data_IF_504432048520
#
_entry.id   IF_504432048520
#
_cell.length_a   1.000
_cell.length_b   1.000
_cell.length_c   1.000
_cell.angle_alpha   90.00
_cell.angle_beta   90.00
_cell.angle_gamma   90.00
#
_symmetry.space_group_name_H-M   'P 1'
#
loop_
_entity.id
_entity.type
_entity.pdbx_description
1 polymer ?
#
# COMPACT_ATOMS: atom_id res chain seq x y z
N UNK A 1 -6.76 23.53 -3.93
CA UNK A 1 -7.70 23.18 -5.16
C UNK A 1 -8.03 21.95 -5.47
N UNK A 2 -9.23 21.85 -5.78
CA UNK A 2 -9.69 20.64 -6.27
C UNK A 2 -9.68 19.91 -7.65
N UNK A 3 -9.58 18.55 -8.43
CA UNK A 3 -9.50 18.41 -9.59
C UNK A 3 -9.94 16.96 -9.33
N UNK A 4 -11.26 16.33 -8.55
CA UNK A 4 -12.11 15.64 -8.26
C UNK A 4 -12.91 15.73 -9.81
N UNK A 5 -12.49 14.30 -9.94
CA UNK A 5 -13.63 13.53 -11.42
C UNK A 5 -12.98 14.52 -12.99
N UNK A 6 -11.65 14.81 -12.83
CA UNK A 6 -11.38 15.90 -14.12
C UNK A 6 -10.65 14.52 -15.04
N UNK A 7 -11.54 13.75 -15.80
CA UNK A 7 -11.75 12.91 -16.48
C UNK A 7 -10.52 12.98 -17.54
N UNK A 8 -10.13 14.43 -18.08
CA UNK A 8 -9.83 14.74 -19.48
C UNK A 8 -8.42 15.18 -18.36
N UNK A 9 -7.91 15.05 -16.79
CA UNK A 9 -6.91 15.59 -16.82
C UNK A 9 -6.07 14.52 -16.81
N UNK A 10 -5.15 15.47 -18.10
CA UNK A 10 -3.41 14.37 -18.40
C UNK A 10 -2.51 14.23 -17.75
N UNK A 11 -2.22 15.65 -16.85
CA UNK A 11 -1.03 16.22 -16.56
C UNK A 11 -1.02 17.18 -15.23
N UNK A 12 -0.91 16.84 -14.62
CA UNK A 12 -0.72 18.11 -12.81
C UNK A 12 0.93 18.71 -12.84
N UNK A 13 0.72 20.03 -12.87
CA UNK A 13 1.62 20.64 -12.34
C UNK A 13 1.79 21.22 -11.08
N UNK A 14 2.40 20.68 -10.22
CA UNK A 14 2.18 21.25 -9.08
C UNK A 14 3.51 22.24 -8.10
N UNK A 15 2.74 23.64 -7.66
CA UNK A 15 3.55 24.66 -7.23
C UNK A 15 4.85 23.96 -6.13
N UNK A 16 6.02 24.96 -6.65
CA UNK A 16 7.20 24.68 -5.94
C UNK A 16 6.64 25.19 -4.68
N UNK A 17 6.93 24.54 -3.36
CA UNK A 17 6.73 24.89 -1.92
C UNK A 17 5.52 24.24 -1.63
N UNK A 18 4.68 23.65 -2.42
CA UNK A 18 3.28 22.94 -1.86
C UNK A 18 4.02 21.94 -1.14
N UNK A 19 3.07 22.42 0.35
CA UNK A 19 3.56 21.29 1.35
C UNK A 19 2.13 19.91 1.53
N UNK A 20 1.27 20.16 1.19
CA UNK A 20 0.10 19.12 1.34
C UNK A 20 -0.49 19.58 0.10
N UNK A 21 -1.33 17.81 0.08
CA UNK A 21 -2.03 18.18 -1.08
C UNK A 21 -3.06 17.11 -0.17
N UNK A 22 -4.75 18.31 -0.69
CA UNK A 22 -5.93 17.70 0.34
C UNK A 22 -6.53 16.54 -0.15
N UNK A 23 -7.31 15.86 0.99
CA UNK A 23 -7.60 14.38 0.40
C UNK A 23 -9.00 14.61 -0.77
N UNK A 24 -8.80 13.67 -1.78
CA UNK A 24 -9.37 13.66 -2.90
C UNK A 24 -9.20 14.34 -3.75
N UNK A 25 -7.91 15.50 -3.31
CA UNK A 25 -7.29 16.63 -4.74
C UNK A 25 -7.58 16.23 -6.33
N UNK A 26 -6.98 14.86 -6.24
CA UNK A 26 -7.22 14.51 -7.84
C UNK A 26 -7.84 13.02 -8.15
N UNK A 27 -8.92 12.60 -7.00
CA UNK A 27 -9.66 11.63 -7.12
C UNK A 27 -10.13 11.71 -8.67
N UNK A 28 -10.40 10.19 -8.99
CA UNK A 28 -10.90 9.72 -10.35
C UNK A 28 -10.33 10.69 -11.34
N UNK A 29 -9.19 11.19 -11.26
CA UNK A 29 -8.70 12.05 -12.67
C UNK A 29 -7.97 10.49 -13.24
N UNK A 30 -9.07 9.80 -13.74
CA UNK A 30 -8.81 8.47 -14.78
C UNK A 30 -7.73 8.39 -15.86
N UNK A 31 -7.38 10.15 -16.06
CA UNK A 31 -6.38 9.98 -17.56
C UNK A 31 -5.28 10.57 -16.94
N UNK A 32 -5.11 10.65 -15.78
CA UNK A 32 -3.86 11.62 -15.04
C UNK A 32 -2.44 10.73 -15.52
N UNK A 33 -1.84 10.67 -16.33
CA UNK A 33 -0.45 10.08 -16.49
C UNK A 33 0.41 10.26 -16.05
N UNK A 34 0.81 11.46 -15.64
CA UNK A 34 2.00 12.54 -15.81
C UNK A 34 1.61 13.42 -14.65
N UNK A 35 2.11 12.88 -13.11
CA UNK A 35 2.39 14.13 -12.48
C UNK A 35 3.66 13.90 -11.55
N UNK A 36 4.33 15.36 -11.54
CA UNK A 36 5.43 15.84 -10.38
C UNK A 36 5.37 15.84 -9.27
N UNK A 37 5.40 14.95 -7.81
CA UNK A 37 4.89 15.77 -6.95
C UNK A 37 6.80 16.38 -6.15
N UNK A 38 6.00 17.42 -5.56
CA UNK A 38 7.19 18.41 -5.29
C UNK A 38 8.28 17.82 -4.11
N UNK A 39 9.35 18.29 -3.90
CA UNK A 39 9.98 17.70 -2.86
C UNK A 39 9.92 18.23 -1.44
N UNK A 40 9.28 19.52 -1.35
CA UNK A 40 8.61 20.07 0.17
C UNK A 40 7.60 19.41 0.56
N UNK A 41 7.03 18.43 -0.44
CA UNK A 41 5.55 17.74 -0.14
C UNK A 41 5.76 16.72 1.10
N UNK A 42 4.98 17.17 2.24
CA UNK A 42 4.95 16.51 3.17
C UNK A 42 4.17 15.46 3.58
N UNK A 43 2.47 15.92 2.97
CA UNK A 43 1.22 15.50 3.45
C UNK A 43 0.13 15.04 2.13
N UNK A 44 0.12 13.83 2.36
CA UNK A 44 -1.07 13.47 0.90
C UNK A 44 -2.46 12.84 1.74
N UNK A 45 -3.30 13.83 1.46
CA UNK A 45 -4.63 13.59 2.16
C UNK A 45 -5.56 11.98 1.60
N UNK A 46 -6.12 11.79 2.11
CA UNK A 46 -7.12 10.61 1.98
C UNK A 46 -7.74 10.80 0.60
N UNK A 47 -7.10 9.52 -0.05
CA UNK A 47 -7.57 9.02 -1.70
C UNK A 47 -7.23 10.23 -2.27
N UNK A 48 -6.40 10.75 -2.19
CA UNK A 48 -5.91 12.24 -2.92
C UNK A 48 -5.49 12.21 -4.65
N UNK A 49 -5.46 10.56 -5.25
CA UNK A 49 -5.12 10.20 -6.18
C UNK A 49 -5.65 8.81 -6.61
N UNK A 50 -6.72 8.24 -5.77
CA UNK A 50 -7.54 7.17 -6.05
C UNK A 50 -8.33 6.86 -7.21
N UNK A 51 -8.29 5.68 -7.40
CA UNK A 51 -8.39 5.54 -9.22
C UNK A 51 -8.30 6.34 -10.57
N UNK A 52 -7.23 7.16 -10.14
CA UNK A 52 -6.19 7.60 -10.63
C UNK A 52 -5.67 6.57 -11.78
N UNK A 53 -6.12 5.88 -12.88
CA UNK A 53 -6.23 4.28 -13.46
C UNK A 53 -4.92 4.55 -14.62
N UNK A 54 -4.93 6.09 -15.47
CA UNK A 54 -3.88 6.17 -16.01
C UNK A 54 -2.65 6.26 -15.16
N UNK A 55 -2.26 6.67 -13.84
CA UNK A 55 -1.18 7.17 -12.96
C UNK A 55 -0.38 6.05 -12.89
N UNK A 56 1.03 5.48 -14.09
CA UNK A 56 1.50 4.19 -13.82
C UNK A 56 2.86 3.80 -13.22
N UNK A 57 3.16 5.56 -12.73
CA UNK A 57 4.41 5.85 -11.77
C UNK A 57 4.29 6.68 -11.22
N UNK A 58 5.09 6.86 -9.96
CA UNK A 58 4.92 8.31 -8.84
C UNK A 58 5.96 8.01 -8.18
N UNK A 59 6.88 9.42 -8.43
CA UNK A 59 8.23 9.15 -7.03
C UNK A 59 7.48 9.78 -6.01
N UNK A 60 7.69 9.42 -4.76
CA UNK A 60 7.21 9.62 -3.41
C UNK A 60 8.59 10.54 -3.05
N UNK A 61 8.07 11.77 -2.57
CA UNK A 61 9.38 12.96 -2.49
C UNK A 61 9.77 12.47 -0.67
N UNK A 62 11.18 12.41 -0.79
CA UNK A 62 11.71 12.25 0.53
C UNK A 62 11.21 12.89 1.88
N UNK A 63 10.86 14.03 1.38
CA UNK A 63 10.29 14.62 2.73
C UNK A 63 8.66 14.06 3.68
N UNK A 64 8.28 13.14 2.22
CA UNK A 64 7.47 12.75 2.70
C UNK A 64 6.68 11.98 3.65
N UNK A 65 5.98 12.19 4.79
CA UNK A 65 5.60 11.61 6.43
C UNK A 65 4.46 11.40 6.47
N UNK A 66 3.87 11.85 5.63
CA UNK A 66 2.32 11.36 6.25
C UNK A 66 1.21 10.96 4.68
N UNK A 67 1.06 9.75 4.70
CA UNK A 67 0.21 9.10 3.92
C UNK A 67 -1.20 8.84 4.07
N UNK A 68 -2.17 9.42 3.38
CA UNK A 68 -3.56 9.56 3.97
C UNK A 68 -3.92 7.63 3.65
N UNK A 69 -5.28 7.72 3.59
CA UNK A 69 -5.94 6.48 3.58
C UNK A 69 -6.69 6.18 2.47
N UNK A 70 -5.50 5.29 1.33
CA UNK A 70 -6.25 4.60 -0.20
C UNK A 70 -6.06 5.99 -0.84
N UNK A 71 -4.53 6.76 -0.90
CA UNK A 71 -3.82 7.95 -1.41
C UNK A 71 -3.43 7.31 -3.02
N UNK A 72 -3.23 6.16 -3.45
CA UNK A 72 -3.12 5.24 -4.56
C UNK A 72 -4.15 4.61 -4.94
N UNK A 73 -5.12 3.98 -4.16
CA UNK A 73 -6.06 3.29 -4.15
C UNK A 73 -6.29 3.38 -5.58
N UNK A 74 -6.57 1.55 -6.28
CA UNK A 74 -6.97 1.89 -7.72
C UNK A 74 -6.24 2.61 -8.72
N UNK A 75 -4.92 2.52 -8.74
CA UNK A 75 -4.27 3.21 -9.73
C UNK A 75 -3.50 2.14 -10.46
N UNK A 76 -2.99 2.76 -11.75
CA UNK A 76 -1.86 1.62 -12.75
C UNK A 76 -0.78 1.85 -12.06
N UNK A 77 -0.29 2.10 -10.93
CA UNK A 77 0.98 1.99 -10.63
C UNK A 77 1.35 0.46 -10.65
N UNK A 78 3.09 0.61 -10.96
CA UNK A 78 3.64 -0.89 -11.65
C UNK A 78 5.00 -1.05 -10.43
N UNK A 79 5.54 0.01 -10.34
CA UNK A 79 6.19 -0.38 -9.52
C UNK A 79 5.75 0.72 -7.86
N UNK A 80 6.46 0.18 -6.58
CA UNK A 80 6.33 1.43 -5.32
C UNK A 80 7.95 1.32 -4.23
N UNK A 81 7.82 2.20 -4.40
CA UNK A 81 9.28 2.34 -3.53
C UNK A 81 8.12 2.89 -2.15
N UNK A 82 8.39 2.29 -0.92
CA UNK A 82 7.59 3.50 0.39
C UNK A 82 9.17 3.84 0.96
N UNK A 83 8.94 5.14 1.06
CA UNK A 83 9.87 6.34 1.68
C UNK A 83 10.31 5.49 3.25
N UNK A 84 11.58 5.64 3.88
CA UNK A 84 11.38 5.29 5.58
C UNK A 84 10.87 6.26 6.39
N UNK A 85 10.65 7.29 5.42
CA UNK A 85 9.62 8.46 6.65
C UNK A 85 8.48 8.01 6.85
N UNK A 86 8.23 7.16 5.78
CA UNK A 86 6.54 6.91 6.06
C UNK A 86 6.54 5.82 7.05
N UNK A 87 6.03 6.12 8.73
CA UNK A 87 6.11 5.09 8.79
C UNK A 87 5.12 4.01 9.37
N UNK A 88 3.98 4.51 9.02
CA UNK A 88 2.69 4.15 9.02
C UNK A 88 2.07 3.77 7.56
N UNK A 89 1.89 2.83 6.42
CA UNK A 89 0.53 2.84 5.41
C UNK A 89 -0.33 2.29 5.42
N UNK A 90 -1.35 2.42 5.16
CA UNK A 90 -3.01 2.20 5.28
C UNK A 90 -3.70 2.60 4.10
N UNK A 91 -3.97 1.00 3.68
CA UNK A 91 -4.49 0.77 2.17
C UNK A 91 -3.89 1.65 1.09
N UNK A 92 -2.85 2.56 1.00
CA UNK A 92 -2.75 3.49 0.60
C UNK A 92 -1.99 3.11 -1.17
N UNK A 93 -1.89 1.81 -1.47
CA UNK A 93 -2.06 1.14 -2.87
C UNK A 93 -3.32 0.20 -3.23
N UNK A 94 -4.20 0.13 -1.71
CA UNK A 94 -5.28 -0.57 -2.22
C UNK A 94 -5.59 -0.80 -4.14
N UNK A 95 -5.98 -2.17 -4.60
CA UNK A 95 -6.67 -2.91 -5.96
C UNK A 95 -5.54 -2.07 -6.72
N UNK A 96 -4.80 -1.46 -6.64
CA UNK A 96 -3.27 -1.09 -7.30
C UNK A 96 -3.18 -2.69 -8.59
N UNK A 97 -3.76 -2.80 -9.59
CA UNK A 97 -3.65 -4.32 -10.26
C UNK A 97 -3.01 -4.40 -11.39
N UNK A 98 -2.34 -3.58 -11.56
CA UNK A 98 -0.75 -3.31 -12.42
C UNK A 98 0.34 -3.67 -11.27
N UNK A 99 0.22 -3.16 -10.24
CA UNK A 99 1.27 -2.90 -9.23
C UNK A 99 1.89 -4.72 -9.10
N UNK A 100 3.47 -4.67 -9.49
CA UNK A 100 3.94 -5.95 -9.65
C UNK A 100 5.35 -5.90 -8.61
N UNK A 101 6.19 -4.57 -8.35
CA UNK A 101 7.25 -4.81 -7.21
C UNK A 101 6.91 -3.96 -6.34
N UNK A 102 6.79 -4.15 -5.20
CA UNK A 102 7.35 -2.95 -4.14
C UNK A 102 8.32 -2.98 -3.03
N UNK A 103 9.19 -2.25 -2.92
CA UNK A 103 10.03 -2.37 -1.45
C UNK A 103 9.93 -1.16 -0.47
N UNK A 104 9.62 -1.72 0.58
CA UNK A 104 9.44 -0.66 1.76
C UNK A 104 11.20 -0.25 2.21
N UNK A 105 11.80 0.73 2.36
CA UNK A 105 12.60 1.20 2.53
C UNK A 105 12.65 1.12 4.65
N UNK A 106 14.30 1.30 4.82
CA UNK A 106 14.18 1.34 6.15
C UNK A 106 13.77 2.73 6.57
N UNK A 107 12.80 2.46 8.23
CA UNK A 107 12.59 2.87 8.82
C UNK A 107 10.36 3.14 8.42
N UNK A 108 10.17 2.25 7.41
CA UNK A 108 8.69 1.93 7.11
C UNK A 108 8.90 1.05 8.55
N UNK A 109 7.75 0.91 9.83
CA UNK A 109 7.49 0.01 10.85
C UNK A 109 6.02 -0.32 10.69
N UNK A 110 4.85 -0.17 9.85
CA UNK A 110 3.85 -0.63 9.84
C UNK A 110 2.89 -0.43 8.46
N UNK A 111 2.63 -1.99 7.89
CA UNK A 111 1.56 -2.11 6.92
C UNK A 111 0.18 -2.46 7.08
N UNK A 112 -1.17 -1.86 7.33
CA UNK A 112 -2.35 -2.28 6.65
C UNK A 112 -2.97 -2.24 6.13
N UNK A 113 -2.99 -3.47 5.26
CA UNK A 113 -4.42 -3.29 4.21
C UNK A 113 -3.48 -3.12 3.02
N UNK A 114 -2.35 -2.58 3.21
CA UNK A 114 -1.88 -1.58 2.13
C UNK A 114 -1.81 -2.10 0.63
N UNK A 115 -1.63 -3.19 0.45
CA UNK A 115 -1.22 -4.05 -0.90
C UNK A 115 -2.56 -5.00 -1.12
N UNK A 116 -4.02 -4.67 -0.46
CA UNK A 116 -5.17 -5.54 -0.75
C UNK A 116 -5.69 -5.12 -1.79
N UNK A 117 -5.97 -6.59 -2.96
CA UNK A 117 -6.68 -6.81 -4.00
C UNK A 117 -5.14 -6.47 -5.46
N UNK A 118 -3.81 -6.35 -4.59
CA UNK A 118 -2.79 -5.95 -5.63
C UNK A 118 -3.07 -7.68 -6.70
N UNK A 119 -3.67 -8.19 -7.67
CA UNK A 119 -3.99 -9.32 -7.90
C UNK A 119 -2.30 -9.34 -8.85
N UNK A 120 -1.99 -8.51 -9.27
CA UNK A 120 -0.28 -8.67 -10.30
C UNK A 120 0.62 -8.71 -9.70
N UNK A 121 0.21 -8.31 -8.05
CA UNK A 121 1.55 -8.14 -7.17
C UNK A 121 2.43 -9.41 -7.28
N UNK A 122 3.97 -9.48 -7.49
CA UNK A 122 4.62 -11.18 -7.87
C UNK A 122 5.84 -10.32 -6.49
N UNK A 123 6.30 -9.76 -6.17
CA UNK A 123 7.25 -9.59 -5.13
C UNK A 123 7.52 -8.19 -4.25
N UNK A 124 7.26 -8.75 -3.11
CA UNK A 124 7.30 -7.78 -2.05
C UNK A 124 8.73 -7.56 -1.31
N UNK A 125 9.54 -6.48 -0.90
CA UNK A 125 10.59 -6.36 -0.05
C UNK A 125 10.58 -5.70 1.27
N UNK A 126 10.20 -6.27 2.39
CA UNK A 126 10.11 -5.63 3.75
C UNK A 126 11.48 -4.95 4.72
N UNK A 127 11.14 -4.21 5.37
CA UNK A 127 12.96 -3.67 5.90
C UNK A 127 13.12 -4.46 7.18
N UNK A 128 14.02 -3.78 8.12
CA UNK A 128 14.59 -4.93 9.01
C UNK A 128 13.73 -3.93 10.28
N UNK A 129 13.41 -2.89 10.11
CA UNK A 129 12.42 -1.98 10.61
C UNK A 129 11.06 -2.02 11.02
N UNK A 130 10.65 -3.04 10.26
CA UNK A 130 9.09 -3.54 10.13
C UNK A 130 8.72 -4.42 11.35
N UNK A 131 7.64 -3.63 12.33
CA UNK A 131 7.16 -4.41 13.42
C UNK A 131 5.61 -4.78 12.97
N UNK A 132 4.84 -3.88 12.31
CA UNK A 132 3.83 -4.82 12.22
C UNK A 132 3.28 -4.87 11.21
N UNK A 133 2.34 -6.21 10.41
CA UNK A 133 1.68 -6.09 8.98
C UNK A 133 0.46 -6.79 9.55
N UNK A 134 -0.33 -6.31 8.72
CA UNK A 134 -1.93 -6.41 9.15
C UNK A 134 -2.14 -7.82 8.11
N UNK A 135 -2.99 -9.07 8.64
CA UNK A 135 -3.68 -10.24 8.16
C UNK A 135 -3.87 -9.79 6.40
N UNK A 136 -4.89 -8.36 6.46
CA UNK A 136 -5.61 -7.99 5.25
C UNK A 136 -4.64 -7.06 4.46
N UNK A 137 -3.36 -7.78 4.48
CA UNK A 137 -2.42 -6.33 3.83
C UNK A 137 -2.12 -7.19 2.59
N UNK A 138 -1.99 -8.35 2.16
CA UNK A 138 -1.68 -9.25 1.17
C UNK A 138 -3.24 -9.94 0.65
N UNK A 139 -4.67 -9.16 0.92
CA UNK A 139 -5.69 -10.15 0.92
C UNK A 139 -5.47 -9.96 -0.69
N UNK A 140 -6.26 -11.02 -1.22
CA UNK A 140 -6.57 -10.73 -2.98
C UNK A 140 -5.41 -11.06 -3.48
N UNK A 141 -4.01 -10.61 -2.90
CA UNK A 141 -2.72 -10.68 -4.05
C UNK A 141 -2.25 -12.10 -4.77
N UNK A 142 -3.48 -12.42 -5.43
CA UNK A 142 -3.31 -14.08 -5.78
C UNK A 142 -2.17 -14.47 -6.48
N UNK A 143 -1.06 -13.23 -7.10
CA UNK A 143 0.62 -13.60 -8.40
C UNK A 143 1.33 -13.50 -7.19
N UNK A 144 1.18 -13.33 -6.12
CA UNK A 144 2.48 -13.09 -4.87
C UNK A 144 3.06 -14.44 -4.93
N UNK A 145 4.28 -14.33 -5.32
CA UNK A 145 5.73 -15.24 -5.57
C UNK A 145 6.66 -14.83 -3.98
N UNK A 146 7.34 -13.95 -4.68
CA UNK A 146 7.96 -13.74 -3.50
C UNK A 146 8.16 -12.61 -2.42
N UNK A 147 8.05 -13.03 -1.10
CA UNK A 147 8.25 -11.90 0.23
C UNK A 147 9.18 -11.92 0.61
N UNK A 148 9.96 -10.57 1.08
CA UNK A 148 11.46 -11.09 1.68
C UNK A 148 11.22 -10.20 3.22
N UNK A 149 11.67 -10.67 4.41
CA UNK A 149 11.25 -10.31 5.43
C UNK A 149 12.73 -10.14 6.20
N UNK A 150 13.51 -8.91 6.06
CA UNK A 150 14.58 -8.69 6.76
C UNK A 150 14.21 -8.58 8.18
N UNK A 151 12.78 -8.47 8.71
CA UNK A 151 12.82 -8.18 10.50
C UNK A 151 12.69 -9.18 11.19
N UNK A 152 13.59 -9.68 12.03
CA UNK A 152 13.42 -10.77 13.06
C UNK A 152 12.53 -11.24 13.60
N UNK A 153 11.92 -10.02 14.22
CA UNK A 153 10.68 -10.09 14.75
C UNK A 153 9.43 -9.59 14.59
N UNK A 154 9.54 -9.40 13.37
CA UNK A 154 8.08 -8.84 12.99
C UNK A 154 6.68 -9.31 13.17
N UNK A 155 5.59 -8.88 13.78
CA UNK A 155 4.53 -9.39 14.30
C UNK A 155 3.39 -9.17 12.73
N UNK A 156 3.36 -11.31 12.02
CA UNK A 156 2.71 -11.59 11.01
C UNK A 156 1.05 -11.64 11.27
N UNK A 157 0.84 -11.69 12.74
CA UNK A 157 -0.53 -11.96 13.22
C UNK A 157 -1.27 -10.95 13.37
N UNK A 158 -0.85 -9.48 13.57
CA UNK A 158 -1.28 -9.09 14.15
C UNK A 158 -3.29 -8.56 12.86
N UNK A 159 -3.84 -8.81 13.94
CA UNK A 159 -5.36 -8.12 13.61
C UNK A 159 -5.62 -7.19 13.90
N UNK A 160 -5.99 -6.06 13.39
CA UNK A 160 -6.81 -4.85 14.22
C UNK A 160 -7.96 -5.19 14.45
N UNK A 161 -8.36 -5.79 15.56
CA UNK A 161 -9.81 -5.41 15.91
C UNK A 161 -10.08 -3.85 15.88
N UNK A 162 -11.18 -3.69 14.68
CA UNK A 162 -11.42 -2.61 14.34
C UNK A 162 -10.75 -1.90 12.95
N UNK A 163 -10.07 -2.30 12.52
CA UNK A 163 -9.74 -1.34 10.91
C UNK A 163 -11.01 -1.02 10.35
N UNK A 164 -11.81 0.16 10.22
CA UNK A 164 -12.85 0.10 9.37
C UNK A 164 -12.09 0.54 8.36
N UNK A 165 -12.05 0.12 6.79
CA UNK A 165 -11.27 0.42 6.13
C UNK A 165 -13.05 1.44 5.04
N UNK A 166 -11.82 2.32 4.56
CA UNK A 166 -12.63 3.58 3.39
C UNK A 166 -12.79 3.30 2.37
N UNK A 167 -13.45 2.29 1.77
CA UNK A 167 -13.34 2.23 -0.11
C UNK A 167 -13.77 3.36 -0.07
N UNK A 168 -13.02 4.42 -1.36
CA UNK A 168 -13.76 5.64 -1.75
C UNK A 168 -15.10 4.86 -2.64
N UNK A 169 -16.24 5.33 -3.07
CA UNK A 169 -17.47 4.53 -3.51
C UNK A 169 -17.67 5.73 -4.54
N UNK A 170 -17.16 6.37 -4.85
CA UNK A 170 -17.49 7.50 -6.17
C UNK A 170 -18.58 8.68 -5.50
N UNK A 171 -18.94 8.88 -4.63
CA UNK A 171 -20.67 9.70 -4.01
C UNK A 171 -20.13 10.46 -2.70
N UNK A 172 -19.14 10.63 -1.94
CA UNK A 172 -19.14 11.31 -1.00
C UNK A 172 -17.87 11.52 -0.65
N UNK A 173 -17.60 12.83 -0.26
CA UNK A 173 -16.26 12.94 0.84
C UNK A 173 -16.29 11.93 2.57
N UNK A 174 -17.28 11.32 2.71
CA UNK A 174 -17.59 10.69 3.53
C UNK A 174 -17.24 8.81 2.72
N UNK A 175 -15.95 8.59 3.00
CA UNK A 175 -15.84 7.30 3.21
C UNK A 175 -17.05 6.47 3.70
N UNK A 176 -17.59 5.50 2.77
CA UNK A 176 -18.22 4.34 3.39
C UNK A 176 -17.33 3.64 4.01
N UNK A 177 -17.87 3.61 5.50
CA UNK A 177 -16.68 2.55 6.40
C UNK A 177 -17.51 0.66 5.57
N UNK A 178 -16.70 0.36 4.61
CA UNK A 178 -16.44 -1.10 4.07
C UNK A 178 -15.87 -2.05 5.23
N UNK A 179 -17.15 -2.48 6.07
CA UNK A 179 -16.89 -3.32 6.97
C UNK A 179 -16.38 -4.57 5.77
N UNK A 180 -14.95 -4.96 5.75
CA UNK A 180 -14.59 -5.96 5.38
C UNK A 180 -14.92 -6.78 6.88
N UNK A 181 -16.18 -7.28 7.03
CA UNK A 181 -16.83 -8.45 7.69
C UNK A 181 -16.08 -8.54 9.24
N UNK A 182 -15.98 -8.64 10.30
CA UNK A 182 -15.80 -9.10 11.22
C UNK A 182 -14.54 -10.38 11.17
N UNK A 183 -13.16 -9.95 11.82
CA UNK A 183 -12.17 -10.91 12.06
C UNK A 183 -12.15 -11.39 11.10
N UNK A 184 -11.55 -11.06 9.77
CA UNK A 184 -11.06 -11.89 8.81
C UNK A 184 -9.58 -12.97 9.28
N UNK A 185 -10.44 -14.35 9.71
CA UNK A 185 -9.30 -15.20 10.65
C UNK A 185 -8.83 -16.01 9.73
N UNK A 186 -8.40 -15.46 8.82
CA UNK A 186 -7.52 -15.58 7.31
C UNK A 186 -6.39 -15.43 7.73
N UNK A 187 -5.38 -16.19 7.65
CA UNK A 187 -3.79 -16.19 7.98
C UNK A 187 -3.48 -14.33 6.52
N UNK A 188 -2.43 -14.11 6.46
CA UNK A 188 -1.55 -12.97 6.01
C UNK A 188 -1.71 -13.48 4.60
N UNK A 189 -1.14 -14.69 4.22
CA UNK A 189 -0.88 -14.80 3.39
C UNK A 189 -2.29 -16.24 2.60
N UNK A 190 -3.39 -16.23 3.02
CA UNK A 190 -4.39 -16.75 2.52
C UNK A 190 -4.72 -16.93 1.38
N UNK A 191 -4.83 -15.89 0.96
CA UNK A 191 -5.24 -15.05 -0.86
C UNK A 191 -3.90 -15.46 -1.77
N UNK A 192 -2.75 -16.12 -1.34
CA UNK A 192 -1.13 -16.23 -2.12
C UNK A 192 -0.63 -17.35 -2.17
N UNK A 193 -1.63 -18.51 -3.25
CA UNK A 193 -1.23 -20.13 -3.48
C UNK A 193 0.10 -20.30 -3.74
N UNK A 194 0.82 -19.46 -4.01
CA UNK A 194 2.66 -19.74 -4.74
C UNK A 194 3.50 -19.07 -3.75
N UNK A 195 2.93 -18.42 -2.91
CA UNK A 195 3.94 -17.57 -2.31
C UNK A 195 5.06 -18.24 -1.12
N UNK A 196 6.32 -17.78 -1.66
CA UNK A 196 7.54 -18.22 -0.98
C UNK A 196 7.96 -16.64 0.26
N UNK A 197 8.42 -17.02 1.33
CA UNK A 197 8.86 -16.71 2.57
C UNK A 197 10.14 -16.40 2.33
N UNK A 198 10.94 -15.39 2.31
CA UNK A 198 12.49 -15.13 2.37
C UNK A 198 12.95 -14.45 3.49
N UNK A 199 13.49 -14.67 4.26
CA UNK A 199 13.86 -14.46 5.50
C UNK A 199 15.07 -14.97 6.49
N UNK A 200 15.59 -14.26 7.75
CA UNK A 200 16.59 -15.07 8.60
C UNK A 200 15.81 -16.01 9.40
N UNK A 201 16.86 -17.40 9.27
CA UNK A 201 16.81 -18.06 10.46
C UNK A 201 16.45 -17.66 11.62
N UNK A 202 15.07 -18.19 12.51
CA UNK A 202 14.83 -18.39 13.69
C UNK A 202 14.21 -16.93 14.17
N UNK A 203 13.77 -16.45 12.86
CA UNK A 203 12.52 -15.06 12.96
C UNK A 203 11.20 -15.76 12.68
N UNK A 204 10.55 -14.15 13.49
CA UNK A 204 9.01 -14.57 12.83
C UNK A 204 8.55 -15.05 11.86
N UNK A 205 9.00 -14.59 10.89
CA UNK A 205 8.43 -14.90 9.41
C UNK A 205 8.77 -16.69 9.38
N UNK A 206 9.80 -17.33 9.43
CA UNK A 206 10.35 -18.91 9.57
C UNK A 206 9.40 -19.49 10.53
N UNK A 207 8.62 -19.01 11.67
CA UNK A 207 7.73 -19.64 12.58
C UNK A 207 6.40 -19.50 12.02
N UNK A 208 6.08 -18.27 11.24
CA UNK A 208 4.69 -17.99 10.41
C UNK A 208 4.72 -18.94 8.82
N UNK A 209 6.10 -19.00 8.57
CA UNK A 209 6.07 -20.14 7.00
C UNK A 209 5.86 -21.38 7.86
N UNK A 210 6.15 -21.94 8.94
CA UNK A 210 6.15 -22.68 9.38
C UNK A 210 4.71 -23.42 9.97
N UNK A 211 4.03 -23.18 10.43
CA UNK A 211 2.66 -22.89 11.18
C UNK A 211 1.72 -23.03 10.46
N UNK A 212 1.98 -22.42 8.44
CA UNK A 212 1.05 -22.37 7.80
C UNK A 212 1.30 -23.04 6.70
N UNK A 213 2.32 -23.90 6.79
CA UNK A 213 2.94 -24.68 5.90
C UNK A 213 3.37 -23.62 4.10
N UNK A 214 3.74 -22.66 4.23
CA UNK A 214 4.54 -21.67 3.62
C UNK A 214 5.65 -21.73 3.13
N UNK A 215 6.04 -22.03 2.06
CA UNK A 215 7.79 -22.38 1.49
C UNK A 215 8.38 -21.13 2.17
N UNK A 216 9.77 -21.39 2.81
CA UNK A 216 10.63 -20.78 3.16
C UNK A 216 11.88 -20.96 2.95
N UNK A 217 12.36 -20.13 2.63
CA UNK A 217 13.80 -19.71 1.80
C UNK A 217 14.62 -19.05 3.25
N UNK A 218 15.98 -19.10 3.52
CA UNK A 218 17.06 -18.44 3.96
C UNK A 218 17.84 -17.47 3.55
N UNK A 219 17.86 -16.41 4.23
CA UNK A 219 18.68 -15.90 3.57
C UNK A 219 19.67 -15.28 4.15
#
# INVERSE_FOLDING_TARGET
MTFWRCENLQSALLPEGLESIGSVAFAECSSLSALSLPDSLQDLGWNAFAECSALTEVELPAGLSMLGEGVFAQTGLRTVTISGNITKCRTSFYGCRELRTVTAEEGVRALWGTFAGCDALTTVILPESLQQVSRSTFRGCSSLRDVWIYSMDVDLDFSRASIKYTVWNGEDQSATDLYLEQENPAPLFADCPNVTIHGYPGSTAEAYAREYGIPFEPI
#
